data_IF_231653810253
#
_entry.id   IF_231653810253
#
_cell.length_a   1.000
_cell.length_b   1.000
_cell.length_c   1.000
_cell.angle_alpha   90.00
_cell.angle_beta   90.00
_cell.angle_gamma   90.00
#
_symmetry.space_group_name_H-M   'P 1'
#
loop_
_entity.id
_entity.type
_entity.pdbx_description
1 polymer ?
#
# COMPACT_ATOMS: atom_id res chain seq x y z
N UNK A 1 -22.81 -32.58 -26.93
CA UNK A 1 -21.87 -33.02 -25.40
C UNK A 1 -22.29 -34.76 -25.24
N UNK A 2 -20.64 -35.54 -25.24
CA UNK A 2 -20.57 -36.32 -25.14
C UNK A 2 -20.63 -37.37 -23.67
N UNK A 3 -20.87 -37.92 -23.31
CA UNK A 3 -21.32 -38.82 -21.61
C UNK A 3 -19.90 -38.54 -21.14
N UNK A 4 -18.61 -38.79 -21.26
CA UNK A 4 -17.37 -38.59 -20.48
C UNK A 4 -17.29 -36.91 -20.47
N UNK A 5 -17.90 -36.15 -21.08
CA UNK A 5 -17.95 -34.39 -20.64
C UNK A 5 -18.76 -33.88 -20.02
N UNK A 6 -20.18 -34.58 -19.94
CA UNK A 6 -20.70 -34.51 -18.85
C UNK A 6 -20.32 -34.97 -17.46
N UNK A 7 -20.12 -36.34 -17.55
CA UNK A 7 -19.51 -36.99 -15.97
C UNK A 7 -18.39 -36.22 -15.93
N UNK A 8 -17.04 -35.24 -16.21
CA UNK A 8 -16.24 -34.58 -15.63
C UNK A 8 -16.64 -33.23 -15.49
N UNK A 9 -17.60 -33.27 -16.20
CA UNK A 9 -18.63 -31.34 -15.90
C UNK A 9 -18.97 -31.54 -14.45
N UNK A 10 -19.48 -32.84 -13.56
CA UNK A 10 -20.40 -33.13 -12.89
C UNK A 10 -19.35 -33.83 -11.84
N UNK A 11 -18.27 -34.02 -11.80
CA UNK A 11 -17.48 -34.10 -11.28
C UNK A 11 -16.33 -33.40 -10.76
N UNK A 12 -16.36 -32.23 -11.23
CA UNK A 12 -15.98 -31.08 -11.24
C UNK A 12 -17.08 -29.91 -10.78
N UNK A 13 -17.91 -29.61 -10.85
CA UNK A 13 -19.10 -29.28 -9.95
C UNK A 13 -19.31 -29.80 -8.42
N UNK A 14 -19.12 -31.30 -8.29
CA UNK A 14 -19.43 -32.08 -6.97
C UNK A 14 -17.72 -31.34 -6.02
N UNK A 15 -16.68 -31.07 -6.71
CA UNK A 15 -15.30 -31.24 -6.27
C UNK A 15 -15.64 -29.43 -5.41
N UNK A 16 -15.98 -28.43 -6.78
CA UNK A 16 -16.37 -27.27 -6.67
C UNK A 16 -17.25 -26.86 -5.29
N UNK A 17 -18.28 -27.57 -4.89
CA UNK A 17 -18.81 -27.62 -4.05
C UNK A 17 -18.67 -28.11 -2.57
N UNK A 18 -18.04 -29.25 -3.12
CA UNK A 18 -17.14 -29.57 -1.87
C UNK A 18 -15.95 -28.38 -0.88
N UNK A 19 -15.00 -27.81 -2.02
CA UNK A 19 -14.63 -26.74 -1.62
C UNK A 19 -15.48 -25.31 -1.55
N UNK A 20 -16.25 -25.52 -1.67
CA UNK A 20 -17.21 -23.74 -1.31
C UNK A 20 -17.67 -24.70 0.27
N UNK A 21 -18.04 -25.53 0.35
CA UNK A 21 -18.48 -26.23 1.92
C UNK A 21 -17.59 -26.15 3.04
N UNK A 22 -16.43 -26.83 2.43
CA UNK A 22 -15.40 -26.90 2.80
C UNK A 22 -15.07 -24.72 3.81
N UNK A 23 -14.88 -24.42 2.41
CA UNK A 23 -15.04 -23.23 2.94
C UNK A 23 -15.71 -22.50 3.63
N UNK A 24 -17.26 -22.94 3.40
CA UNK A 24 -17.86 -22.04 4.39
C UNK A 24 -17.78 -23.07 6.04
N UNK A 25 -17.20 -24.37 5.92
CA UNK A 25 -17.80 -25.05 7.53
C UNK A 25 -16.35 -24.24 8.07
N UNK A 26 -15.02 -24.29 7.50
CA UNK A 26 -13.81 -23.78 7.68
C UNK A 26 -12.89 -22.53 7.77
N UNK A 27 -13.37 -21.70 6.95
CA UNK A 27 -13.12 -20.06 6.89
C UNK A 27 -13.69 -19.13 6.67
N UNK A 28 -14.90 -19.20 6.16
CA UNK A 28 -15.83 -17.87 6.89
C UNK A 28 -17.42 -18.37 6.71
N UNK A 29 -17.96 -17.94 8.12
CA UNK A 29 -19.38 -18.26 8.85
C UNK A 29 -19.53 -19.06 9.62
N UNK A 30 -18.90 -19.32 10.91
CA UNK A 30 -19.61 -19.52 12.43
C UNK A 30 -20.42 -18.25 12.31
N UNK A 31 -22.10 -18.48 12.46
CA UNK A 31 -22.66 -17.18 13.08
C UNK A 31 -21.35 -16.32 14.11
N UNK A 32 -21.07 -15.51 14.04
CA UNK A 32 -20.14 -14.51 15.01
C UNK A 32 -21.73 -14.16 15.95
N UNK A 33 -21.51 -14.21 17.59
CA UNK A 33 -22.67 -13.86 18.11
C UNK A 33 -22.46 -12.45 18.32
N UNK A 34 -23.91 -12.10 17.68
CA UNK A 34 -24.09 -10.84 17.31
C UNK A 34 -23.70 -9.36 18.89
N UNK A 35 -24.07 -10.24 19.73
CA UNK A 35 -23.98 -9.38 21.07
C UNK A 35 -21.97 -9.28 21.21
N UNK A 36 -21.28 -10.06 20.50
CA UNK A 36 -19.88 -10.47 20.87
C UNK A 36 -19.63 -8.88 19.57
N UNK A 37 -20.09 -9.12 18.66
CA UNK A 37 -19.98 -8.29 17.19
C UNK A 37 -20.41 -7.01 17.86
N UNK A 38 -21.58 -6.62 18.39
CA UNK A 38 -21.88 -5.22 18.71
C UNK A 38 -20.86 -4.56 19.64
N UNK A 39 -20.50 -6.01 20.76
CA UNK A 39 -19.49 -4.75 22.03
C UNK A 39 -18.16 -4.65 21.42
N UNK A 40 -17.74 -5.19 20.24
CA UNK A 40 -16.41 -4.94 19.47
C UNK A 40 -16.82 -3.86 19.24
N UNK A 41 -17.86 -3.47 18.21
CA UNK A 41 -18.45 -2.44 17.38
C UNK A 41 -18.15 -1.05 18.38
N UNK A 42 -18.61 -1.19 19.44
CA UNK A 42 -18.94 0.03 20.56
C UNK A 42 -17.20 0.05 21.13
N UNK A 43 -16.93 -0.59 21.48
CA UNK A 43 -15.23 -0.51 22.07
C UNK A 43 -14.35 0.26 20.68
N UNK A 44 -14.74 -0.14 19.63
CA UNK A 44 -13.99 0.26 18.42
C UNK A 44 -14.59 1.73 18.23
N UNK A 45 -15.40 2.27 18.61
CA UNK A 45 -16.13 3.94 18.38
C UNK A 45 -15.63 4.57 19.78
N UNK A 46 -15.25 3.95 21.13
CA UNK A 46 -14.71 4.49 21.60
C UNK A 46 -13.37 4.70 21.56
N UNK A 47 -12.40 3.69 21.06
CA UNK A 47 -10.89 3.86 20.71
C UNK A 47 -11.04 4.80 19.84
N UNK A 48 -11.57 5.13 18.22
CA UNK A 48 -11.82 6.03 17.65
C UNK A 48 -12.07 7.73 18.35
N UNK A 49 -13.06 7.60 19.17
CA UNK A 49 -13.09 8.79 20.04
C UNK A 49 -11.52 9.17 20.78
N UNK A 50 -11.24 8.54 21.08
CA UNK A 50 -9.82 8.47 22.40
C UNK A 50 -8.57 9.01 21.42
N UNK A 51 -8.25 8.72 20.00
CA UNK A 51 -8.01 9.15 18.61
C UNK A 51 -7.93 11.11 18.72
N UNK A 52 -8.84 11.39 18.98
CA UNK A 52 -9.26 12.95 18.75
C UNK A 52 -8.72 13.46 20.02
N UNK A 53 -8.13 12.91 21.32
CA UNK A 53 -7.67 13.53 22.17
C UNK A 53 -6.20 13.97 22.44
N UNK A 54 -5.71 15.24 23.14
CA UNK A 54 -4.52 15.60 23.20
C UNK A 54 -3.95 16.89 22.22
N UNK A 55 -3.03 17.38 22.39
CA UNK A 55 -2.28 18.52 21.95
C UNK A 55 -2.48 17.91 20.16
N UNK A 56 -2.87 18.88 19.22
CA UNK A 56 -1.79 18.86 18.12
C UNK A 56 -0.78 19.01 18.11
N UNK A 57 0.14 19.15 17.15
CA UNK A 57 1.45 19.54 16.86
C UNK A 57 1.53 21.27 16.61
N UNK A 58 2.77 21.30 17.26
CA UNK A 58 3.44 22.77 17.29
C UNK A 58 3.26 23.53 16.10
N UNK A 59 3.28 24.92 15.54
CA UNK A 59 2.50 25.73 14.61
C UNK A 59 4.10 25.33 13.98
N UNK A 60 5.48 25.39 13.95
CA UNK A 60 6.48 25.14 13.06
C UNK A 60 6.86 23.70 12.30
N UNK A 61 6.03 23.02 13.08
CA UNK A 61 5.86 21.37 12.48
C UNK A 61 4.48 21.06 11.42
N UNK A 62 3.87 22.15 11.39
CA UNK A 62 2.72 22.27 10.88
C UNK A 62 2.77 22.78 9.32
N UNK A 63 3.25 24.43 9.83
CA UNK A 63 4.06 25.29 8.35
C UNK A 63 4.70 24.04 7.89
N UNK A 64 6.28 23.47 8.22
CA UNK A 64 6.62 22.53 7.80
C UNK A 64 6.18 21.88 6.83
N UNK A 65 5.29 20.71 7.36
CA UNK A 65 4.35 20.04 6.42
C UNK A 65 3.35 20.47 5.63
N UNK A 66 3.20 21.66 5.49
CA UNK A 66 2.12 22.16 4.72
C UNK A 66 3.33 23.22 3.66
N UNK A 67 4.21 23.90 4.00
CA UNK A 67 5.35 23.84 2.62
C UNK A 67 5.35 22.83 2.02
N UNK A 68 5.83 22.28 2.19
CA UNK A 68 6.32 20.57 1.72
C UNK A 68 5.00 20.06 0.82
N UNK A 69 4.22 20.01 1.79
CA UNK A 69 2.89 19.52 0.25
C UNK A 69 2.83 20.44 -0.77
N UNK A 70 2.92 21.55 -0.69
CA UNK A 70 2.26 22.51 -1.60
C UNK A 70 3.86 22.91 -2.62
N UNK A 71 5.15 22.20 -2.36
CA UNK A 71 5.75 22.14 -2.98
C UNK A 71 6.15 20.95 -4.09
N UNK A 72 5.62 19.68 -3.49
CA UNK A 72 5.21 18.67 -4.28
C UNK A 72 4.13 19.10 -4.98
N UNK A 73 2.85 19.60 -4.68
CA UNK A 73 1.94 19.87 -5.92
C UNK A 73 3.04 20.33 -7.18
N UNK A 74 3.65 21.72 -6.79
CA UNK A 74 4.66 22.18 -8.05
C UNK A 74 4.89 21.34 -8.39
N UNK A 75 5.60 20.03 -7.80
CA UNK A 75 6.57 19.66 -9.05
C UNK A 75 5.68 18.64 -9.48
N UNK A 76 4.41 18.26 -8.77
CA UNK A 76 3.56 17.64 -9.91
C UNK A 76 2.85 18.01 -11.08
N UNK A 77 2.65 19.75 -11.03
CA UNK A 77 1.92 20.39 -11.63
C UNK A 77 3.38 20.62 -12.91
N UNK A 78 4.65 21.01 -12.88
CA UNK A 78 5.64 20.93 -13.44
C UNK A 78 6.13 20.19 -14.13
N UNK A 79 6.53 19.36 -13.31
CA UNK A 79 7.34 18.12 -13.76
C UNK A 79 7.11 16.56 -13.88
N UNK A 80 6.00 16.70 -13.53
CA UNK A 80 5.10 15.47 -13.26
C UNK A 80 6.07 13.91 -12.32
N UNK A 81 6.17 14.57 -11.24
CA UNK A 81 7.07 13.81 -10.37
C UNK A 81 7.30 12.85 -9.68
N UNK A 82 7.91 11.38 -9.88
CA UNK A 82 7.02 10.44 -9.47
C UNK A 82 7.45 10.05 -7.93
N UNK A 83 8.35 11.23 -7.58
CA UNK A 83 8.65 11.08 -5.71
C UNK A 83 7.23 11.91 -5.09
N UNK A 84 7.05 13.16 -5.79
CA UNK A 84 5.42 13.90 -5.60
C UNK A 84 4.54 12.88 -5.56
N UNK A 85 4.02 11.89 -6.13
CA UNK A 85 3.21 11.15 -6.76
C UNK A 85 3.30 10.62 -5.28
N UNK A 86 4.02 9.86 -5.29
CA UNK A 86 4.32 9.04 -4.07
C UNK A 86 4.04 9.69 -2.50
N UNK A 87 4.30 11.02 -2.40
CA UNK A 87 3.97 11.97 -1.50
C UNK A 87 2.60 11.81 -1.07
N UNK A 88 1.99 12.01 -2.37
CA UNK A 88 0.63 12.18 -2.23
C UNK A 88 -0.63 11.35 -2.08
N UNK A 89 0.01 9.85 -2.33
CA UNK A 89 -0.73 8.47 -2.19
C UNK A 89 -0.11 8.18 -0.82
N UNK A 90 0.58 8.75 0.68
CA UNK A 90 0.78 8.58 1.56
C UNK A 90 -0.20 9.57 2.36
N UNK A 91 -0.32 10.95 1.65
CA UNK A 91 -1.21 11.63 2.47
C UNK A 91 -2.81 11.70 2.09
N UNK A 92 -3.09 10.79 1.05
CA UNK A 92 -4.37 10.36 0.92
C UNK A 92 -4.92 9.21 1.59
N UNK A 93 -3.50 8.25 1.68
CA UNK A 93 -4.08 7.53 3.05
C UNK A 93 -3.96 7.50 4.30
N UNK A 94 -2.99 8.88 4.83
CA UNK A 94 -3.70 9.32 6.36
C UNK A 94 -4.94 9.72 6.11
N UNK A 95 -5.54 10.63 5.39
CA UNK A 95 -6.63 11.75 5.40
C UNK A 95 -7.75 10.72 5.13
N UNK A 96 -7.96 9.13 4.63
CA UNK A 96 -8.63 7.97 4.44
C UNK A 96 -9.10 7.95 6.42
N UNK A 97 -7.73 7.84 7.31
CA UNK A 97 -8.13 7.20 8.42
C UNK A 97 -8.34 8.64 9.27
N UNK A 98 -8.28 9.94 8.71
CA UNK A 98 -8.76 10.83 9.50
C UNK A 98 -9.97 11.30 9.33
N UNK A 99 -10.44 10.65 8.01
CA UNK A 99 -11.91 10.84 7.46
C UNK A 99 -12.84 9.69 8.13
N UNK A 100 -12.13 8.51 8.29
CA UNK A 100 -12.75 7.62 9.38
C UNK A 100 -12.66 8.08 10.55
N UNK A 101 -11.64 8.38 11.37
CA UNK A 101 -11.72 8.48 12.97
C UNK A 101 -12.77 10.15 13.07
N UNK A 102 -12.84 10.82 11.84
CA UNK A 102 -14.01 11.97 12.23
C UNK A 102 -15.31 11.85 11.78
N UNK A 103 -14.98 10.71 10.74
CA UNK A 103 -16.81 10.42 10.53
C UNK A 103 -17.02 11.82 9.17
N UNK A 104 -15.88 12.35 8.58
CA UNK A 104 -15.92 13.27 7.71
C UNK A 104 -16.29 12.96 6.19
N UNK A 105 -17.72 12.58 5.64
CA UNK A 105 -17.73 12.34 4.48
C UNK A 105 -17.32 13.46 3.53
N UNK A 106 -16.98 14.54 3.66
CA UNK A 106 -16.63 15.18 2.26
C UNK A 106 -15.44 15.34 2.20
N UNK A 107 -14.40 15.10 3.48
CA UNK A 107 -13.09 14.61 3.37
C UNK A 107 -12.83 13.14 2.98
N UNK A 108 -13.72 12.05 3.10
CA UNK A 108 -13.35 10.98 2.49
C UNK A 108 -13.94 10.89 0.81
N UNK A 109 -14.94 11.52 0.77
CA UNK A 109 -15.25 11.86 -0.93
C UNK A 109 -13.94 12.75 -1.61
N UNK A 110 -13.22 13.48 -1.39
CA UNK A 110 -12.38 14.36 -1.09
C UNK A 110 -10.62 13.22 -1.30
N UNK A 111 -10.38 12.67 -0.89
CA UNK A 111 -9.77 11.37 -0.82
C UNK A 111 -9.58 10.57 -1.76
N UNK A 112 -10.94 9.95 -2.68
CA UNK A 112 -11.16 9.19 -3.68
C UNK A 112 -11.07 10.33 -5.10
N UNK A 113 -11.78 11.35 -5.13
CA UNK A 113 -11.35 12.66 -5.95
C UNK A 113 -9.39 12.47 -6.26
N UNK A 114 -9.16 13.04 -5.35
CA UNK A 114 -7.66 12.96 -5.42
C UNK A 114 -6.45 11.93 -5.49
N UNK A 115 -6.92 10.38 -5.00
CA UNK A 115 -6.47 9.67 -5.80
C UNK A 115 -6.86 8.97 -7.44
N UNK A 116 -8.51 9.31 -7.86
CA UNK A 116 -8.28 9.58 -9.30
C UNK A 116 -7.86 10.72 -9.77
N UNK A 117 -7.47 11.69 -9.29
CA UNK A 117 -6.93 12.71 -9.96
C UNK A 117 -5.00 12.41 -10.21
N UNK A 118 -4.53 11.75 -9.40
CA UNK A 118 -3.12 11.29 -9.34
C UNK A 118 -3.21 9.78 -10.52
N UNK A 119 -3.91 9.14 -10.21
CA UNK A 119 -3.82 8.24 -11.43
C UNK A 119 -4.45 8.64 -12.79
N UNK A 120 -5.42 9.61 -12.76
CA UNK A 120 -5.47 10.41 -14.63
C UNK A 120 -4.64 11.03 -14.85
N UNK A 121 -3.75 11.81 -14.19
CA UNK A 121 -2.47 12.37 -14.36
C UNK A 121 -1.29 11.34 -14.60
N UNK A 122 -1.30 10.16 -14.25
CA UNK A 122 -0.39 9.24 -14.63
C UNK A 122 -0.70 8.56 -16.19
N UNK A 123 -1.64 8.81 -16.70
CA UNK A 123 -2.14 7.68 -17.56
C UNK A 123 -2.61 9.37 -18.47
N UNK A 124 -1.96 10.37 -18.41
CA UNK A 124 -2.28 11.75 -19.39
C UNK A 124 -0.47 11.92 -19.91
N UNK A 125 -0.14 11.49 -21.00
CA UNK A 125 1.07 12.53 -21.89
C UNK A 125 1.09 14.09 -22.14
N UNK A 126 1.91 14.66 -22.37
CA UNK A 126 2.00 16.03 -22.78
C UNK A 126 0.73 17.19 -22.35
N UNK A 127 0.29 16.80 -20.89
CA UNK A 127 0.03 18.13 -20.34
C UNK A 127 0.43 19.64 -19.84
N UNK A 128 0.06 20.15 -20.42
CA UNK A 128 0.55 21.45 -20.25
C UNK A 128 0.47 21.51 -18.61
N UNK A 129 1.19 23.03 -17.72
CA UNK A 129 1.04 23.20 -16.45
C UNK A 129 -0.19 23.52 -15.85
N UNK A 130 -1.40 24.35 -16.63
CA UNK A 130 -3.01 24.80 -16.79
C UNK A 130 -3.75 23.14 -16.16
N UNK A 131 -3.49 22.79 -17.50
CA UNK A 131 -4.49 21.33 -17.48
C UNK A 131 -4.10 20.60 -16.60
N UNK A 132 -2.59 20.26 -15.98
CA UNK A 132 -2.74 19.61 -15.06
C UNK A 132 -3.30 20.21 -13.32
N UNK A 133 -3.01 21.31 -12.89
CA UNK A 133 -3.84 22.32 -12.04
C UNK A 133 -4.85 22.08 -12.11
N UNK A 134 -6.25 21.66 -13.20
CA UNK A 134 -7.36 21.70 -13.81
C UNK A 134 -7.52 20.30 -13.00
N UNK A 135 -6.62 19.45 -13.31
CA UNK A 135 -6.96 17.87 -12.95
C UNK A 135 -6.57 17.48 -11.30
N UNK A 136 -5.42 18.18 -10.89
CA UNK A 136 -5.19 18.43 -9.53
C UNK A 136 -5.72 19.06 -8.87
N UNK A 137 -6.52 19.60 -9.06
CA UNK A 137 -7.55 20.66 -8.05
C UNK A 137 -8.42 19.42 -7.37
N UNK A 138 -8.48 18.51 -6.71
CA UNK A 138 -9.15 17.54 -5.75
C UNK A 138 -7.76 17.78 -4.64
N UNK A 139 -5.92 17.24 -5.29
CA UNK A 139 -4.99 16.77 -4.78
C UNK A 139 -4.84 18.38 -3.43
N UNK A 140 -4.80 19.51 -4.27
CA UNK A 140 -4.82 20.79 -4.06
C UNK A 140 -6.06 20.83 -2.25
N UNK A 141 -6.94 20.47 -2.57
CA UNK A 141 -8.46 20.33 -1.70
C UNK A 141 -7.81 19.57 -0.81
N UNK A 142 -7.43 18.26 -0.72
CA UNK A 142 -6.50 17.46 0.03
C UNK A 142 -5.59 18.14 0.62
N UNK A 143 -4.85 19.23 0.56
CA UNK A 143 -3.95 19.90 1.16
C UNK A 143 -4.37 20.96 1.72
N UNK A 144 -5.91 21.57 1.81
CA UNK A 144 -6.45 22.34 2.35
C UNK A 144 -7.16 21.62 4.03
N UNK A 145 -7.93 20.55 3.32
CA UNK A 145 -8.00 19.89 4.38
C UNK A 145 -6.76 19.06 5.28
N UNK A 146 -5.42 19.15 5.61
CA UNK A 146 -4.54 18.56 5.89
C UNK A 146 -4.36 19.49 6.74
N UNK A 147 -3.95 20.99 6.63
CA UNK A 147 -3.28 21.93 6.61
C UNK A 147 -4.77 22.10 8.22
N UNK A 148 -6.36 22.01 7.72
CA UNK A 148 -7.28 22.36 8.36
C UNK A 148 -7.51 21.52 9.87
N UNK A 149 -7.39 19.83 9.66
CA UNK A 149 -7.36 18.72 10.98
C UNK A 149 -5.89 18.87 11.26
N UNK A 150 -4.76 19.38 10.77
CA UNK A 150 -3.73 19.63 11.35
C UNK A 150 -4.03 20.65 12.65
N UNK A 151 -4.92 21.50 13.12
CA UNK A 151 -5.49 21.84 13.94
C UNK A 151 -6.04 21.44 14.92
N UNK A 152 -5.93 20.00 14.95
CA UNK A 152 -7.10 19.55 15.32
C UNK A 152 -7.01 18.42 16.12
N UNK A 153 -5.82 17.38 14.90
CA UNK A 153 -5.63 16.46 15.05
C UNK A 153 -4.67 16.07 16.32
N UNK A 154 -4.13 15.12 17.20
CA UNK A 154 -3.17 14.91 18.07
C UNK A 154 -2.45 14.49 17.57
N UNK A 155 -0.83 15.00 17.72
CA UNK A 155 0.34 14.43 17.30
C UNK A 155 0.57 13.21 17.47
N UNK A 156 0.30 12.80 18.53
CA UNK A 156 0.38 11.03 19.39
C UNK A 156 -0.60 10.52 18.20
N UNK A 157 -1.51 10.86 17.33
CA UNK A 157 -2.49 10.22 16.13
C UNK A 157 -1.98 10.56 15.44
N UNK A 158 -1.57 11.44 14.67
CA UNK A 158 -0.55 11.45 13.36
C UNK A 158 0.42 10.54 13.50
N UNK A 159 1.25 10.50 14.52
CA UNK A 159 2.17 9.11 14.51
C UNK A 159 1.79 7.67 14.39
N UNK A 160 0.30 7.40 14.90
CA UNK A 160 0.07 6.00 14.89
C UNK A 160 -0.53 6.09 13.52
N UNK A 161 -1.30 6.76 12.79
CA UNK A 161 -1.86 7.01 11.43
C UNK A 161 -0.19 6.68 10.13
N UNK A 162 0.41 7.57 10.44
CA UNK A 162 1.38 7.02 9.96
C UNK A 162 2.51 5.98 10.08
N UNK A 163 2.60 5.30 11.30
CA UNK A 163 2.95 3.91 11.46
C UNK A 163 1.42 3.03 10.65
N UNK A 164 0.41 3.12 10.84
CA UNK A 164 -0.38 1.87 10.18
C UNK A 164 -0.48 1.94 8.59
N UNK A 165 -0.25 3.72 8.15
CA UNK A 165 -0.25 3.33 6.72
C UNK A 165 0.99 3.32 6.06
N UNK A 166 2.26 3.63 6.68
CA UNK A 166 3.31 2.47 6.29
C UNK A 166 3.03 0.76 6.05
N UNK A 167 2.54 0.24 7.46
CA UNK A 167 2.27 -1.10 7.11
C UNK A 167 1.33 -1.53 5.97
N UNK A 168 0.37 -0.63 6.08
CA UNK A 168 -0.87 -0.63 5.11
C UNK A 168 0.26 -1.04 3.12
N UNK A 169 1.06 -0.13 3.49
CA UNK A 169 2.21 0.00 2.34
C UNK A 169 2.76 -1.03 2.11
N UNK A 170 3.33 -1.68 3.27
CA UNK A 170 4.01 -2.78 3.25
C UNK A 170 3.38 -3.91 2.87
N UNK A 171 2.70 -4.31 3.44
CA UNK A 171 1.38 -5.44 2.65
C UNK A 171 0.89 -4.96 1.55
N UNK A 172 0.73 -4.18 0.61
CA UNK A 172 0.16 -4.39 -0.43
C UNK A 172 0.94 -4.49 -1.38
N UNK A 173 2.38 -3.23 -1.46
CA UNK A 173 3.84 -3.90 -2.23
C UNK A 173 4.38 -5.25 -1.70
N UNK A 174 4.30 -5.84 -0.88
CA UNK A 174 4.67 -6.99 -0.40
C UNK A 174 3.83 -7.62 -1.70
N UNK A 175 2.85 -7.80 -1.32
CA UNK A 175 1.42 -8.76 -2.64
C UNK A 175 2.08 -8.45 -3.58
N UNK A 176 1.80 -6.80 -4.07
CA UNK A 176 2.49 -6.69 -5.39
C UNK A 176 3.85 -7.04 -6.05
N UNK A 177 5.26 -7.20 -5.03
CA UNK A 177 6.45 -7.53 -5.29
C UNK A 177 6.51 -9.33 -5.92
N UNK A 178 5.36 -9.91 -4.26
CA UNK A 178 5.42 -11.28 -5.14
C UNK A 178 4.30 -11.82 -5.93
N UNK A 179 3.74 -10.78 -6.47
CA UNK A 179 2.87 -11.64 -7.87
C UNK A 179 4.03 -11.86 -8.85
N UNK A 180 5.03 -11.34 -8.55
CA UNK A 180 6.01 -11.56 -9.86
C UNK A 180 6.78 -13.35 -9.51
N UNK A 181 7.29 -13.63 -10.73
CA UNK A 181 7.95 -15.03 -10.15
C UNK A 181 9.62 -14.73 -8.98
N UNK A 182 9.34 -15.83 -8.52
CA UNK A 182 10.68 -15.77 -7.16
C UNK A 182 11.84 -15.66 -7.97
N UNK A 183 12.13 -16.01 -8.87
CA UNK A 183 13.42 -16.18 -9.76
C UNK A 183 14.20 -14.47 -9.74
N UNK A 184 13.25 -13.53 -10.18
CA UNK A 184 13.50 -12.25 -10.05
C UNK A 184 13.31 -10.90 -9.10
N UNK A 185 12.53 -11.69 -8.09
CA UNK A 185 13.22 -11.32 -6.73
C UNK A 185 14.29 -11.88 -6.31
N UNK A 186 14.13 -12.59 -5.99
CA UNK A 186 15.99 -13.17 -5.60
C UNK A 186 16.83 -12.63 -6.57
N UNK A 187 16.80 -12.03 -8.45
CA UNK A 187 17.64 -11.74 -9.05
C UNK A 187 18.20 -10.08 -8.69
N UNK A 188 16.69 -9.37 -7.87
CA UNK A 188 16.72 -8.17 -7.68
C UNK A 188 17.86 -8.66 -6.05
N UNK A 189 17.64 -9.26 -5.54
CA UNK A 189 18.48 -9.53 -4.01
C UNK A 189 19.91 -9.46 -4.29
N UNK A 190 20.21 -10.68 -5.17
CA UNK A 190 21.35 -10.46 -5.74
C UNK A 190 22.40 -9.91 -6.61
N UNK A 191 21.88 -8.76 -6.83
CA UNK A 191 21.96 -7.30 -7.56
C UNK A 191 22.31 -6.54 -6.43
N UNK A 192 21.32 -6.46 -5.72
CA UNK A 192 21.63 -5.20 -4.42
C UNK A 192 22.88 -5.49 -3.50
N UNK A 193 22.96 -6.85 -3.20
CA UNK A 193 24.00 -7.49 -2.83
C UNK A 193 25.30 -7.78 -3.35
N UNK A 194 25.11 -7.09 -4.62
CA UNK A 194 26.63 -6.76 -5.58
C UNK A 194 26.58 -7.57 -6.87
N UNK A 195 25.50 -8.92 -6.58
CA UNK A 195 26.26 -9.62 -7.71
C UNK A 195 25.69 -8.59 -9.47
N UNK A 196 26.62 -9.02 -10.62
CA UNK A 196 26.36 -8.98 -11.28
C UNK A 196 24.90 -8.80 -12.31
N UNK A 197 24.25 -8.10 -13.08
CA UNK A 197 23.09 -8.69 -13.92
C UNK A 197 23.47 -9.79 -15.01
N UNK A 198 24.36 -9.61 -15.99
CA UNK A 198 25.28 -10.19 -16.53
C UNK A 198 25.43 -11.64 -16.40
N UNK A 199 25.82 -11.69 -15.21
CA UNK A 199 26.00 -13.25 -13.90
C UNK A 199 25.11 -14.14 -13.61
N UNK A 200 23.64 -12.96 -13.46
CA UNK A 200 22.54 -13.75 -12.85
C UNK A 200 21.70 -14.38 -14.21
N UNK A 201 22.06 -13.09 -15.60
CA UNK A 201 20.76 -13.66 -16.80
C UNK A 201 21.76 -15.01 -17.48
N UNK A 202 22.84 -15.10 -17.00
CA UNK A 202 23.82 -16.32 -17.46
C UNK A 202 23.23 -17.76 -16.63
N UNK A 203 23.02 -17.77 -15.12
CA UNK A 203 22.50 -18.69 -13.81
C UNK A 203 21.06 -18.84 -14.17
N UNK A 204 20.11 -17.80 -14.72
CA UNK A 204 19.35 -18.14 -14.81
C UNK A 204 18.45 -18.66 -16.14
N UNK A 205 19.27 -18.30 -17.03
CA UNK A 205 19.03 -18.69 -18.89
C UNK A 205 17.47 -17.64 -19.27
N UNK A 206 18.07 -16.40 -18.98
CA UNK A 206 17.30 -15.51 -18.94
C UNK A 206 17.50 -14.19 -19.84
N UNK A 207 17.27 -13.35 -20.79
CA UNK A 207 17.74 -12.90 -21.53
C UNK A 207 18.46 -11.10 -20.97
N UNK A 208 19.62 -10.77 -20.66
CA UNK A 208 20.09 -9.54 -20.03
C UNK A 208 18.96 -8.27 -20.25
N UNK A 209 18.77 -8.39 -21.08
CA UNK A 209 17.32 -6.98 -21.37
C UNK A 209 16.10 -7.36 -20.64
N UNK A 210 15.43 -8.31 -20.53
CA UNK A 210 14.39 -8.88 -19.92
C UNK A 210 14.60 -8.90 -18.51
N UNK A 211 15.81 -9.63 -17.79
CA UNK A 211 15.75 -9.77 -16.65
C UNK A 211 16.56 -8.05 -16.09
N UNK A 212 16.99 -6.77 -16.98
CA UNK A 212 16.61 -5.64 -16.79
C UNK A 212 15.62 -5.20 -16.02
N UNK A 213 14.89 -5.12 -17.60
CA UNK A 213 13.12 -4.77 -16.84
C UNK A 213 12.03 -5.55 -15.87
N UNK A 214 12.22 -6.59 -15.44
CA UNK A 214 11.47 -7.15 -14.49
C UNK A 214 12.27 -6.58 -13.21
N UNK A 215 13.79 -6.59 -13.33
CA UNK A 215 14.14 -6.45 -12.00
C UNK A 215 14.11 -4.72 -11.36
N UNK A 216 14.00 -4.15 -12.80
CA UNK A 216 13.73 -2.61 -12.51
C UNK A 216 12.39 -2.76 -12.30
N UNK A 217 11.23 -3.48 -11.95
CA UNK A 217 9.73 -3.31 -11.97
C UNK A 217 9.79 -4.10 -10.81
N UNK A 218 10.50 -5.21 -10.26
CA UNK A 218 10.41 -5.28 -8.79
C UNK A 218 11.12 -4.54 -7.94
N UNK A 219 11.96 -3.58 -8.53
CA UNK A 219 12.73 -2.80 -7.67
C UNK A 219 11.91 -1.67 -7.87
N UNK A 220 10.83 -1.35 -8.19
CA UNK A 220 10.04 -0.25 -7.93
C UNK A 220 8.91 -0.55 -6.41
N UNK A 221 8.08 -1.64 -6.77
CA UNK A 221 7.64 -2.50 -5.57
C UNK A 221 8.84 -2.44 -4.05
N UNK A 222 9.73 -3.07 -4.77
CA UNK A 222 10.58 -3.17 -3.32
C UNK A 222 10.96 -1.52 -2.45
N UNK A 223 11.55 -0.66 -3.55
CA UNK A 223 11.54 0.28 -2.48
C UNK A 223 10.25 0.88 -2.14
N UNK A 224 8.76 0.87 -2.60
CA UNK A 224 7.77 1.09 -1.47
C UNK A 224 7.72 0.50 -0.51
N UNK A 225 8.32 -0.58 -0.27
CA UNK A 225 8.23 -1.74 1.13
C UNK A 225 9.57 -0.69 2.05
N UNK A 226 11.03 -0.67 1.18
CA UNK A 226 12.14 -0.33 1.96
C UNK A 226 12.00 1.53 2.36
N UNK A 227 11.55 1.74 1.86
CA UNK A 227 11.05 3.48 2.70
C UNK A 227 10.37 3.63 3.53
N UNK A 228 9.65 2.49 3.96
CA UNK A 228 8.91 2.68 5.50
C UNK A 228 10.24 2.36 6.50
N UNK A 229 11.21 1.45 6.15
CA UNK A 229 12.30 1.24 6.92
C UNK A 229 13.89 2.06 7.20
N UNK A 230 14.33 2.60 5.62
CA UNK A 230 15.39 3.32 5.48
C UNK A 230 14.65 4.72 4.71
N UNK A 231 15.47 6.11 4.90
CA UNK A 231 15.47 6.85 3.81
C UNK A 231 15.93 6.16 2.53
N UNK A 232 15.25 5.61 1.55
CA UNK A 232 15.79 5.22 0.07
C UNK A 232 14.92 6.07 -1.39
N UNK A 233 15.73 6.24 -2.31
CA UNK A 233 14.78 6.75 -3.58
C UNK A 233 14.71 6.09 -4.43
N UNK A 234 13.67 6.21 -5.26
CA UNK A 234 13.66 5.39 -6.27
C UNK A 234 14.32 5.02 -6.97
N UNK A 235 14.58 3.94 -7.86
CA UNK A 235 16.07 3.47 -8.78
C UNK A 235 15.43 3.54 -10.00
N UNK A 236 16.38 4.46 -11.08
CA UNK A 236 15.95 4.15 -12.42
C UNK A 236 16.85 3.54 -13.37
N UNK A 237 17.97 2.73 -12.73
CA UNK A 237 19.03 2.23 -13.27
C UNK A 237 19.65 1.13 -12.09
N UNK A 238 19.80 -0.10 -12.77
CA UNK A 238 21.14 -1.26 -11.83
C UNK A 238 21.76 -0.81 -11.34
N UNK A 239 22.98 0.18 -11.23
CA UNK A 239 23.57 0.51 -10.54
C UNK A 239 23.25 1.15 -9.26
N UNK A 240 22.20 2.16 -9.03
CA UNK A 240 21.25 2.58 -8.17
C UNK A 240 20.70 1.59 -7.12
N UNK A 241 20.58 0.10 -7.54
CA UNK A 241 20.23 -0.74 -6.48
C UNK A 241 21.18 -1.24 -5.35
N UNK A 242 22.51 -0.37 -5.37
CA UNK A 242 23.71 -1.26 -4.73
C UNK A 242 23.27 -0.07 -3.58
N UNK A 243 22.66 0.77 -3.17
CA UNK A 243 22.86 1.80 -2.11
C UNK A 243 22.28 1.14 -1.09
N UNK A 244 22.54 2.21 0.41
CA UNK A 244 22.85 0.96 1.71
C UNK A 244 21.60 0.62 2.01
N UNK A 245 20.72 1.76 1.95
CA UNK A 245 19.39 1.75 2.76
C UNK A 245 18.54 0.20 2.05
N UNK A 246 18.86 0.22 0.42
CA UNK A 246 18.09 -1.44 0.18
C UNK A 246 18.45 -2.76 0.59
N UNK A 247 20.20 -2.41 1.19
CA UNK A 247 20.68 -3.75 1.66
C UNK A 247 20.13 -4.21 2.81
N UNK A 248 19.40 -3.14 3.71
CA UNK A 248 18.77 -3.80 4.84
C UNK A 248 17.73 -4.60 4.94
N UNK A 249 16.57 -4.67 3.50
CA UNK A 249 15.63 -5.64 3.39
C UNK A 249 16.35 -6.62 2.45
N UNK A 250 17.22 -6.59 1.47
CA UNK A 250 17.57 -7.15 0.57
C UNK A 250 17.75 -8.54 0.78
N UNK A 251 17.09 -9.25 1.89
CA UNK A 251 17.52 -10.70 2.40
C UNK A 251 16.11 -11.28 2.63
N UNK A 252 15.53 -12.18 1.82
CA UNK A 252 14.16 -12.93 2.48
C UNK A 252 13.97 -12.78 3.77
N UNK A 253 14.96 -13.53 5.08
CA UNK A 253 14.26 -13.65 6.74
C UNK A 253 14.18 -12.14 7.02
N UNK A 254 15.11 -11.48 6.73
CA UNK A 254 14.83 -10.29 7.01
C UNK A 254 13.90 -9.29 6.24
N UNK A 255 13.20 -9.59 5.53
CA UNK A 255 12.04 -8.42 4.86
C UNK A 255 11.07 -9.47 5.09
N UNK A 256 10.78 -10.83 5.56
CA UNK A 256 9.97 -11.60 6.39
C UNK A 256 9.51 -11.11 7.46
N UNK A 257 10.87 -11.04 8.66
CA UNK A 257 10.47 -10.50 9.77
C UNK A 257 10.28 -8.77 9.90
N UNK A 258 10.57 -8.26 9.16
CA UNK A 258 10.00 -6.62 9.10
C UNK A 258 8.64 -7.00 8.27
N UNK A 259 7.69 -7.20 7.50
CA UNK A 259 6.61 -7.66 6.93
C UNK A 259 5.81 -8.48 8.51
N UNK A 260 6.41 -9.08 8.85
CA UNK A 260 5.19 -9.49 10.14
C UNK A 260 5.60 -8.66 11.29
N UNK A 261 6.28 -8.12 11.44
CA UNK A 261 6.11 -7.41 12.82
C UNK A 261 5.40 -5.71 12.19
N UNK A 262 5.55 -5.22 11.21
CA UNK A 262 4.51 -4.58 10.55
C UNK A 262 3.09 -4.90 10.62
N UNK A 263 2.63 -6.16 10.39
CA UNK A 263 1.67 -6.60 10.08
C UNK A 263 1.15 -6.75 11.66
N UNK A 264 1.53 -7.75 12.59
CA UNK A 264 1.33 -8.33 13.72
C UNK A 264 1.24 -7.54 14.75
N UNK A 265 2.03 -6.31 14.46
CA UNK A 265 2.25 -5.22 15.53
C UNK A 265 1.68 -3.92 15.49
N UNK A 266 1.44 -3.69 14.74
CA UNK A 266 0.87 -2.59 13.92
C UNK A 266 -0.43 -2.55 13.13
N UNK A 267 -0.29 -3.05 11.74
CA UNK A 267 -1.67 -3.19 10.92
C UNK A 267 -2.42 -3.31 11.36
N UNK A 268 -3.09 -4.96 12.06
CA UNK A 268 -4.00 -6.33 12.74
C UNK A 268 -4.28 -5.54 14.00
N UNK A 269 -3.48 -4.95 15.00
CA UNK A 269 -3.91 -4.36 16.18
C UNK A 269 -4.83 -2.74 15.56
N UNK A 270 -4.18 -1.82 15.09
CA UNK A 270 -4.60 -0.87 14.50
C UNK A 270 -6.28 -1.41 13.99
N UNK A 271 -6.21 -2.07 13.49
CA UNK A 271 -7.71 -2.14 12.84
C UNK A 271 -8.81 -2.71 13.44
N UNK A 272 -8.12 -3.94 14.31
CA UNK A 272 -9.14 -4.57 15.22
C UNK A 272 -9.60 -3.30 16.38
N UNK A 273 -8.39 -2.21 16.91
CA UNK A 273 -8.67 -1.69 17.85
C UNK A 273 -9.97 -0.41 17.27
N UNK A 274 -9.51 0.02 16.13
CA UNK A 274 -10.32 1.01 15.63
C UNK A 274 -11.52 0.25 14.70
N UNK A 275 -11.10 -0.59 13.98
CA UNK A 275 -12.61 -0.93 12.92
C UNK A 275 -12.25 -0.11 11.80
N UNK A 276 -11.13 0.58 11.46
CA UNK A 276 -10.74 1.19 10.62
C UNK A 276 -9.76 0.32 9.53
N UNK A 277 -10.30 -0.04 8.22
CA UNK A 277 -9.38 -0.73 7.14
C UNK A 277 -9.29 -0.13 6.10
N UNK A 278 -8.03 -0.10 5.40
CA UNK A 278 -7.77 0.43 4.19
C UNK A 278 -7.57 -0.87 3.11
N UNK A 279 -7.14 -1.95 3.70
CA UNK A 279 -7.35 -3.74 2.83
C UNK A 279 -8.14 -3.81 2.47
N UNK A 280 -8.83 -3.92 1.71
CA UNK A 280 -9.75 -4.67 0.89
C UNK A 280 -9.15 -6.20 0.83
N UNK A 281 -9.49 -6.26 2.17
CA UNK A 281 -8.66 -8.20 2.61
C UNK A 281 -9.48 -9.25 1.73
N UNK A 282 -10.70 -9.46 0.82
CA UNK A 282 -11.22 -9.98 0.08
C UNK A 282 -10.20 -9.64 -1.20
N UNK A 283 -9.97 -8.48 -1.74
CA UNK A 283 -8.94 -8.59 -2.81
C UNK A 283 -7.62 -8.85 -2.68
N UNK A 284 -6.77 -8.47 -1.32
CA UNK A 284 -5.64 -8.96 -0.78
C UNK A 284 -5.75 -9.97 -0.94
N UNK A 285 -6.76 -11.00 -0.57
CA UNK A 285 -6.85 -12.62 -0.45
C UNK A 285 -6.52 -13.16 -1.94
N UNK A 286 -7.54 -12.16 -2.86
CA UNK A 286 -7.35 -13.53 -4.54
C UNK A 286 -6.01 -13.01 -4.66
N UNK A 287 -5.22 -11.75 -4.84
CA UNK A 287 -3.98 -11.55 -5.14
C UNK A 287 -2.81 -12.61 -4.50
N UNK A 288 -3.02 -12.63 -3.25
CA UNK A 288 -2.04 -13.94 -2.64
C UNK A 288 -2.12 -15.16 -2.87
N UNK A 289 -3.72 -15.47 -3.47
CA UNK A 289 -3.72 -16.95 -3.90
C UNK A 289 -3.44 -17.29 -5.63
N UNK A 290 -3.56 -15.86 -6.10
CA UNK A 290 -2.86 -15.96 -7.38
C UNK A 290 -1.28 -15.88 -7.33
N UNK A 291 -0.74 -15.30 -6.36
CA UNK A 291 0.51 -15.54 -6.45
C UNK A 291 1.33 -16.52 -6.03
N UNK A 292 0.77 -17.60 -5.49
CA UNK A 292 1.01 -18.81 -4.91
C UNK A 292 1.88 -18.76 -3.54
N UNK A 293 1.19 -17.83 -2.72
CA UNK A 293 1.83 -17.65 -1.58
C UNK A 293 1.33 -17.91 -0.30
N UNK A 294 -0.06 -18.54 -0.21
CA UNK A 294 -0.82 -19.26 0.29
C UNK A 294 -1.69 -20.20 -0.55
#
# INVERSE_FOLDING_TARGET
>A
MKASEMMAARKAAKKEQAVKKYARDNIGNQRADLNKLANIAVIQVQNKLSLRSGAPQDLDSKLTENIKNLMHYQALVYENDKTSVTVFEKLIRAMRVVACIYSDSDLSKTTNEAQAAIEKLSESDDLSPNQRREILKPVLRLTEYQEAYGEIIPERTVSKIGLYCASVQIALYTASLYNRPKRYIQALFDIINGESLRAIAKKIHEKENVLREEVLNAAWHFFRVAECNNAVEPVSSIPELRQDGYKALADFNRLKDFIQTAMQKILIPFEQNTGISLIDYNQFRKDLVQAEII
#
